data_IF_074721987300
#
_entry.id   IF_074721987300
#
_cell.length_a   1.000
_cell.length_b   1.000
_cell.length_c   1.000
_cell.angle_alpha   90.00
_cell.angle_beta   90.00
_cell.angle_gamma   90.00
#
_symmetry.space_group_name_H-M   'P 1'
#
loop_
_entity.id
_entity.type
_entity.pdbx_description
1 polymer ?
#
# COMPACT_ATOMS: atom_id res chain seq x y z
N UNK A 1 20.57 8.61 2.63
CA UNK A 1 19.26 8.60 3.51
C UNK A 1 17.86 7.47 3.21
N UNK A 2 18.40 6.69 2.87
CA UNK A 2 17.37 5.41 2.48
C UNK A 2 16.57 5.20 4.18
N UNK A 3 17.61 4.71 5.02
CA UNK A 3 17.41 3.85 6.14
C UNK A 3 16.06 4.41 6.89
N UNK A 4 15.51 5.36 6.75
CA UNK A 4 14.85 6.12 7.58
C UNK A 4 13.22 5.52 7.05
N UNK A 5 12.88 5.69 6.42
CA UNK A 5 12.10 5.20 5.89
C UNK A 5 11.81 3.21 5.93
N UNK A 6 12.48 2.41 5.57
CA UNK A 6 12.51 1.11 6.06
C UNK A 6 12.15 1.27 7.51
N UNK A 7 12.93 1.79 8.38
CA UNK A 7 12.66 1.63 9.56
C UNK A 7 11.24 1.92 10.46
N UNK A 8 10.74 2.91 9.76
CA UNK A 8 9.49 3.08 10.02
C UNK A 8 8.47 2.01 9.18
N UNK A 9 8.55 1.80 8.17
CA UNK A 9 7.90 0.59 7.74
C UNK A 9 8.05 -0.72 8.55
N UNK A 10 8.49 -1.02 9.16
CA UNK A 10 9.25 -2.50 10.30
C UNK A 10 8.35 -2.20 11.55
N UNK A 11 8.20 -1.07 12.10
CA UNK A 11 7.80 -1.01 13.35
C UNK A 11 6.06 -0.86 13.44
N UNK A 12 5.32 -0.59 11.77
CA UNK A 12 3.87 -0.99 11.48
C UNK A 12 3.34 -1.99 11.12
N UNK A 13 4.06 -2.87 10.73
CA UNK A 13 3.21 -4.02 9.85
C UNK A 13 3.26 -5.27 11.16
N UNK A 14 2.45 -5.27 11.76
CA UNK A 14 1.09 -5.76 12.30
C UNK A 14 0.54 -6.56 11.46
N UNK A 15 0.46 -7.37 10.74
CA UNK A 15 -0.09 -8.04 9.78
C UNK A 15 -1.85 -7.48 10.08
N UNK A 16 -2.27 -6.88 8.68
CA UNK A 16 -3.48 -6.79 8.85
C UNK A 16 -3.97 -4.97 9.32
N UNK A 17 -2.79 -4.20 10.09
CA UNK A 17 -3.21 -2.75 10.74
C UNK A 17 -3.98 -2.24 9.31
N UNK A 18 -3.79 -2.27 8.25
CA UNK A 18 -3.87 -1.02 7.06
C UNK A 18 -5.37 -1.85 6.92
N UNK A 19 -6.36 -2.57 7.57
CA UNK A 19 -7.46 -3.06 7.09
C UNK A 19 -8.54 -2.62 7.83
N UNK A 20 -8.10 -1.61 9.69
CA UNK A 20 -8.03 -1.30 10.30
C UNK A 20 -8.41 0.02 10.17
N UNK A 21 -8.06 0.98 9.50
CA UNK A 21 -7.76 2.48 9.18
C UNK A 21 -9.80 2.50 8.60
N UNK A 22 -9.64 3.47 8.78
CA UNK A 22 -11.66 4.76 8.77
C UNK A 22 -11.36 4.64 7.23
N UNK A 23 -10.01 5.10 6.14
CA UNK A 23 -9.81 5.09 5.27
C UNK A 23 -10.11 3.55 4.42
N UNK A 24 -9.62 2.91 4.98
CA UNK A 24 -9.25 1.69 3.93
C UNK A 24 -10.66 0.92 4.18
N UNK A 25 -11.69 0.83 5.19
CA UNK A 25 -13.10 0.80 5.36
C UNK A 25 -14.08 1.31 4.62
N UNK A 26 -13.91 2.89 4.32
CA UNK A 26 -14.15 3.49 2.88
C UNK A 26 -14.11 2.96 1.53
N UNK A 27 -13.11 2.30 1.58
CA UNK A 27 -12.65 1.73 0.29
C UNK A 27 -14.04 1.19 -0.73
N UNK A 28 -13.68 1.12 -1.88
CA UNK A 28 -15.04 0.06 -2.62
C UNK A 28 -14.33 -1.29 -2.36
N UNK A 29 -14.97 -2.21 -2.93
CA UNK A 29 -14.56 -3.50 -2.68
C UNK A 29 -13.11 -4.10 -3.59
N UNK A 30 -13.72 -3.69 -4.78
CA UNK A 30 -12.10 -3.31 -5.80
C UNK A 30 -10.84 -3.09 -5.21
N UNK A 31 -11.13 -1.92 -4.84
CA UNK A 31 -9.93 -0.96 -4.46
C UNK A 31 -9.54 -1.84 -3.01
N UNK A 32 -10.23 -2.20 -2.56
CA UNK A 32 -9.47 -2.73 -0.98
C UNK A 32 -8.74 -3.78 -1.58
N UNK A 33 -9.03 -4.82 -2.24
CA UNK A 33 -8.55 -6.04 -3.31
C UNK A 33 -7.26 -5.68 -3.45
N UNK A 34 -7.69 -4.39 -4.43
CA UNK A 34 -6.20 -3.49 -5.15
C UNK A 34 -5.35 -3.13 -3.54
N UNK A 35 -5.68 -2.42 -2.72
CA UNK A 35 -4.40 -2.38 -1.53
C UNK A 35 -4.10 -3.71 -0.80
N UNK A 36 -5.14 -4.87 -0.73
CA UNK A 36 -4.39 -5.59 -0.17
C UNK A 36 -3.26 -6.66 -0.96
N UNK A 37 -3.72 -6.65 -2.32
CA UNK A 37 -2.46 -7.40 -2.92
C UNK A 37 -1.49 -6.44 -2.97
N UNK A 38 -1.31 -5.08 -3.05
CA UNK A 38 -0.30 -4.20 -2.75
C UNK A 38 0.50 -4.47 -1.50
N UNK A 39 -0.19 -4.18 -0.23
CA UNK A 39 0.60 -4.36 0.94
C UNK A 39 1.14 -5.73 1.53
N UNK A 40 0.21 -6.88 0.47
CA UNK A 40 0.74 -8.39 0.30
C UNK A 40 2.08 -8.27 -0.15
N UNK A 41 2.55 -7.69 -1.47
CA UNK A 41 3.56 -7.47 -2.29
C UNK A 41 4.84 -6.77 -1.65
N UNK A 42 4.10 -5.79 -0.42
CA UNK A 42 5.85 -4.92 0.22
C UNK A 42 5.64 -5.80 1.53
N UNK A 43 4.97 -6.88 2.59
CA UNK A 43 5.09 -7.51 3.34
C UNK A 43 6.20 -8.71 2.38
N UNK A 44 5.75 -9.31 1.72
CA UNK A 44 6.67 -10.11 0.95
C UNK A 44 8.39 -9.83 0.35
N UNK A 45 8.62 -8.80 0.34
CA UNK A 45 9.56 -7.96 0.03
C UNK A 45 9.86 -6.77 0.65
N UNK A 46 10.22 -6.34 1.25
CA UNK A 46 10.13 -5.19 2.19
C UNK A 46 11.15 -4.09 1.77
N UNK A 47 12.31 -5.04 1.33
CA UNK A 47 13.47 -4.59 1.03
C UNK A 47 13.73 -4.03 -0.51
N UNK A 48 12.95 -4.24 -1.35
CA UNK A 48 12.51 -4.07 -2.64
C UNK A 48 11.38 -3.58 -3.38
N UNK A 49 10.56 -2.73 -2.09
CA UNK A 49 9.34 -1.90 -2.04
C UNK A 49 9.44 -0.79 -2.57
N UNK A 50 10.36 0.08 -2.52
CA UNK A 50 10.43 1.46 -2.57
C UNK A 50 11.06 1.53 -4.76
N UNK A 51 11.50 0.53 -4.94
CA UNK A 51 12.34 0.12 -6.00
C UNK A 51 10.87 -0.46 -7.33
N UNK A 52 10.07 -0.90 -6.23
CA UNK A 52 9.15 -1.83 -7.22
C UNK A 52 7.31 -0.82 -6.93
N UNK A 53 7.51 -0.73 -6.36
CA UNK A 53 5.78 0.42 -5.44
C UNK A 53 5.20 0.73 -6.59
N UNK A 54 5.64 1.70 -7.56
CA UNK A 54 4.98 2.25 -9.39
C UNK A 54 4.94 1.03 -9.98
N UNK A 55 5.31 -0.01 -9.98
CA UNK A 55 4.88 -1.40 -10.61
C UNK A 55 4.00 -1.87 -9.90
N UNK A 56 3.88 -2.32 -8.98
CA UNK A 56 3.34 -2.91 -8.15
C UNK A 56 2.00 -2.39 -8.19
N UNK A 57 1.91 -0.76 -8.28
CA UNK A 57 0.43 0.08 -8.38
C UNK A 57 -0.40 0.02 -10.34
N UNK A 58 1.01 0.32 -10.97
CA UNK A 58 0.50 0.20 -11.99
C UNK A 58 -0.32 -1.21 -12.30
N UNK A 59 0.52 -2.28 -12.17
CA UNK A 59 -0.12 -3.91 -12.04
C UNK A 59 -1.25 -3.98 -11.61
N UNK A 60 -0.98 -3.64 -10.11
CA UNK A 60 -2.56 -4.01 -9.57
C UNK A 60 -3.93 -3.02 -10.18
N UNK A 61 -3.60 -1.72 -10.60
CA UNK A 61 -4.65 -1.02 -10.99
C UNK A 61 -5.11 -1.42 -12.28
N UNK A 62 -4.21 -2.28 -13.32
CA UNK A 62 -5.08 -2.62 -14.28
C UNK A 62 -5.27 -4.00 -14.11
N UNK A 63 -5.30 -4.67 -12.85
CA UNK A 63 -5.85 -6.58 -11.99
C UNK A 63 -7.31 -5.61 -12.14
N UNK A 64 -7.15 -5.03 -10.97
CA UNK A 64 -8.34 -4.71 -10.22
C UNK A 64 -9.46 -3.83 -11.22
N UNK A 65 -8.77 -3.62 -12.45
CA UNK A 65 -9.16 -2.01 -13.10
C UNK A 65 -9.78 -0.56 -12.00
N UNK A 66 -8.94 -0.12 -11.43
CA UNK A 66 -8.64 0.70 -10.65
C UNK A 66 -7.90 1.57 -11.29
N UNK A 67 -8.29 3.32 -11.08
CA UNK A 67 -7.42 4.40 -11.26
C UNK A 67 -5.75 4.00 -10.30
N UNK A 68 -4.82 4.32 -11.17
CA UNK A 68 -3.53 4.37 -10.39
C UNK A 68 -3.13 5.41 -9.62
N UNK A 69 -3.87 6.97 -9.53
CA UNK A 69 -3.90 7.54 -8.75
C UNK A 69 -4.80 7.46 -7.91
N UNK A 70 -5.88 6.93 -7.60
CA UNK A 70 -6.98 6.77 -6.14
C UNK A 70 -6.12 5.84 -5.50
N UNK A 71 -5.04 4.50 -6.18
CA UNK A 71 -4.01 3.70 -5.21
C UNK A 71 -3.12 4.69 -4.54
N UNK A 72 -2.36 5.30 -5.24
CA UNK A 72 -1.29 6.57 -4.91
C UNK A 72 -1.94 7.51 -3.82
N UNK A 73 -3.16 7.79 -4.44
CA UNK A 73 -3.69 8.97 -3.34
C UNK A 73 -4.22 8.37 -2.15
N UNK A 74 -4.53 7.19 -1.87
CA UNK A 74 -4.72 5.78 -0.84
C UNK A 74 -3.35 5.90 -0.21
N UNK A 75 -2.43 5.42 -0.63
CA UNK A 75 -0.79 5.65 0.03
C UNK A 75 -0.62 6.50 0.67
N UNK A 76 -0.66 7.43 0.16
CA UNK A 76 0.54 8.78 0.47
C UNK A 76 -0.92 9.21 1.83
N UNK A 77 -2.12 9.45 2.12
CA UNK A 77 -3.06 9.05 3.16
C UNK A 77 -2.83 8.51 4.09
N UNK A 78 -2.08 7.14 3.75
CA UNK A 78 -2.50 6.42 5.03
C UNK A 78 -1.17 6.69 5.21
N UNK A 79 0.21 6.93 4.88
CA UNK A 79 1.53 7.29 5.28
C UNK A 79 1.50 8.60 5.56
N UNK A 80 0.96 9.53 5.02
CA UNK A 80 1.17 10.99 5.59
C UNK A 80 0.13 10.82 7.20
N UNK A 81 -0.73 9.94 7.39
CA UNK A 81 -1.72 9.84 8.54
C UNK A 81 -1.09 8.92 9.64
N UNK A 82 0.26 8.63 9.36
CA UNK A 82 1.00 7.94 10.20
C UNK A 82 2.01 8.72 11.30
#
# INVERSE_FOLDING_TARGET
>A
MTKKFENVYLSVVEKDEHKKSKTYKKLSPKMKSAVDQIFNVMDSKPSDFLNSFDKTIKTTAKKFKVREKELMDYFEKEMLSI
#
